data_IF_493821413233
#
_entry.id   IF_493821413233
#
_cell.length_a   1.000
_cell.length_b   1.000
_cell.length_c   1.000
_cell.angle_alpha   90.00
_cell.angle_beta   90.00
_cell.angle_gamma   90.00
#
_symmetry.space_group_name_H-M   'P 1'
#
loop_
_entity.id
_entity.type
_entity.pdbx_description
1 polymer ?
#
# COMPACT_ATOMS: atom_id res chain seq x y z
N UNK A 1 12.36 26.77 -14.51
CA UNK A 1 13.38 27.71 -13.46
C UNK A 1 12.86 28.40 -12.60
N UNK A 2 12.67 28.32 -11.80
CA UNK A 2 12.30 29.16 -10.75
C UNK A 2 12.74 30.05 -10.43
N UNK A 3 13.32 31.37 -9.43
CA UNK A 3 14.85 31.17 -9.35
C UNK A 3 15.02 31.49 -7.84
N UNK A 4 14.37 31.41 -7.20
CA UNK A 4 14.44 30.49 -5.96
C UNK A 4 14.18 28.91 -6.23
N UNK A 5 15.24 28.10 -5.46
CA UNK A 5 15.28 26.80 -5.19
C UNK A 5 13.89 26.52 -4.72
N UNK A 6 13.80 24.75 -4.81
CA UNK A 6 12.32 24.62 -4.61
C UNK A 6 12.22 24.52 -3.17
N UNK A 7 11.13 25.42 -2.90
CA UNK A 7 11.19 25.08 -1.46
C UNK A 7 9.67 24.75 -0.88
N UNK A 8 9.38 23.60 -1.14
CA UNK A 8 8.19 22.65 -0.42
C UNK A 8 7.54 23.10 1.21
N UNK A 9 7.19 23.69 1.77
CA UNK A 9 6.34 23.51 2.79
C UNK A 9 5.83 22.87 3.48
N UNK A 10 5.76 22.01 4.32
CA UNK A 10 4.61 21.38 4.98
C UNK A 10 3.91 21.75 6.04
N UNK A 11 2.94 21.50 6.56
CA UNK A 11 2.08 21.57 8.00
C UNK A 11 1.88 20.03 8.41
N UNK A 12 2.82 19.49 9.80
CA UNK A 12 2.86 18.49 10.03
C UNK A 12 0.99 18.43 10.81
N UNK A 13 0.14 17.48 10.71
CA UNK A 13 -0.80 17.42 11.73
C UNK A 13 -0.98 15.89 12.10
N UNK A 14 -0.76 15.28 13.42
CA UNK A 14 -1.14 14.01 13.81
C UNK A 14 -3.32 14.15 13.63
N UNK A 15 -3.31 13.33 12.75
CA UNK A 15 -5.17 13.30 12.83
C UNK A 15 -5.53 12.04 13.75
N UNK A 16 -4.92 10.90 13.96
CA UNK A 16 -5.08 10.20 14.90
C UNK A 16 -3.64 9.48 15.64
N UNK A 17 -3.85 9.82 16.82
CA UNK A 17 -2.51 9.50 17.97
C UNK A 17 -2.49 8.30 18.59
N UNK A 18 -3.64 7.22 18.97
CA UNK A 18 -3.71 6.64 19.37
C UNK A 18 -4.76 5.37 18.78
N UNK A 19 -5.17 5.33 17.40
CA UNK A 19 -5.92 4.20 16.97
C UNK A 19 -5.85 2.48 17.61
N UNK A 20 -6.95 1.78 17.91
CA UNK A 20 -7.21 0.49 18.73
C UNK A 20 -6.64 -0.19 18.05
N UNK A 21 -5.04 -0.29 17.72
CA UNK A 21 -4.38 -1.09 17.06
C UNK A 21 -3.07 -1.51 18.04
N UNK A 22 -2.43 -2.71 17.99
CA UNK A 22 -1.25 -3.29 17.96
C UNK A 22 -0.19 -2.88 16.97
N UNK A 23 -0.07 -3.18 15.63
CA UNK A 23 0.42 -2.54 14.55
C UNK A 23 -0.32 -2.37 13.42
N UNK A 24 -0.18 -1.22 12.72
CA UNK A 24 -0.83 -1.11 11.49
C UNK A 24 -0.32 -1.74 10.11
N UNK A 25 -1.16 -1.69 9.60
CA UNK A 25 -1.42 -2.55 8.49
C UNK A 25 -0.86 -2.20 7.30
N UNK A 26 -2.10 -1.55 6.62
CA UNK A 26 -2.20 -0.20 5.56
C UNK A 26 -2.47 0.93 5.03
N UNK A 27 -2.56 1.89 4.32
CA UNK A 27 -2.74 2.92 3.95
C UNK A 27 -2.98 3.18 2.59
N UNK A 28 -4.90 3.32 2.76
CA UNK A 28 -5.00 3.84 1.37
C UNK A 28 -5.69 4.62 1.27
N UNK A 29 -5.76 5.62 0.16
CA UNK A 29 -7.15 6.99 -0.18
C UNK A 29 -7.87 6.82 -1.10
N UNK A 30 -9.12 7.60 -1.05
CA UNK A 30 -10.05 7.65 -1.98
C UNK A 30 -11.32 8.27 -1.72
N UNK A 31 -12.26 8.88 -2.52
CA UNK A 31 -12.79 9.81 -1.95
C UNK A 31 -14.49 9.42 -1.61
N UNK A 32 -14.67 8.33 -0.55
CA UNK A 32 -15.79 7.80 -0.50
C UNK A 32 -17.11 8.56 -0.07
N UNK A 33 -17.18 9.78 -0.07
CA UNK A 33 -18.42 10.77 0.25
C UNK A 33 -18.47 11.46 -1.40
N UNK A 34 -17.91 11.29 -1.72
CA UNK A 34 -17.99 11.85 -3.41
C UNK A 34 -18.36 13.59 -3.01
N UNK A 35 -17.39 13.96 -2.29
CA UNK A 35 -17.22 15.32 -2.27
C UNK A 35 -16.07 16.61 -2.49
N UNK A 36 -15.28 15.44 -3.30
CA UNK A 36 -13.82 16.00 -4.32
C UNK A 36 -12.44 15.55 -3.16
N UNK A 37 -12.52 15.21 -2.29
CA UNK A 37 -11.11 14.92 -1.23
C UNK A 37 -11.38 14.23 -0.71
N UNK A 38 -10.31 13.38 -1.08
CA UNK A 38 -9.81 11.71 -0.77
C UNK A 38 -9.88 11.68 1.11
N UNK A 39 -10.32 10.44 1.40
CA UNK A 39 -10.77 9.90 2.78
C UNK A 39 -9.68 8.96 2.85
N UNK A 40 -8.82 8.73 4.24
CA UNK A 40 -7.74 8.15 4.41
C UNK A 40 -8.63 6.36 5.16
N UNK A 41 -7.95 4.90 4.26
CA UNK A 41 -8.60 4.04 5.08
C UNK A 41 -6.99 3.29 5.69
N UNK A 42 -7.30 3.12 6.66
CA UNK A 42 -6.26 2.26 7.30
C UNK A 42 -6.52 0.60 7.80
N UNK A 43 -5.72 -0.06 7.70
CA UNK A 43 -5.73 -1.28 8.10
C UNK A 43 -4.75 -1.47 9.43
N UNK A 44 -5.36 -2.88 10.65
CA UNK A 44 -4.53 -2.70 11.47
C UNK A 44 -4.56 -3.87 12.15
N UNK A 45 -3.73 -4.89 12.56
CA UNK A 45 -4.01 -5.57 13.60
C UNK A 45 -4.37 -4.99 14.75
N UNK A 46 -5.59 -6.19 15.44
CA UNK A 46 -6.91 -5.34 16.48
C UNK A 46 -5.54 -5.83 18.06
N UNK A 47 -6.18 -4.31 18.60
CA UNK A 47 -5.38 -4.42 20.07
C UNK A 47 -5.72 -5.54 20.76
N UNK A 48 -5.54 -6.16 21.88
CA UNK A 48 -5.60 -6.77 23.34
C UNK A 48 -6.50 -5.50 23.93
N UNK A 49 -8.04 -6.11 24.02
CA UNK A 49 -8.74 -5.70 24.77
C UNK A 49 -8.93 -6.06 26.66
N UNK A 50 -8.90 -5.01 27.06
CA UNK A 50 -8.87 -4.96 29.05
C UNK A 50 -10.07 -4.77 28.57
N UNK A 51 -10.96 -5.62 28.92
CA UNK A 51 -12.32 -5.05 29.63
C UNK A 51 -13.21 -4.77 31.12
N UNK A 52 -13.71 -3.51 31.30
CA UNK A 52 -14.04 -3.51 32.77
C UNK A 52 -15.30 -4.08 33.24
N UNK A 53 -15.76 -5.02 34.24
CA UNK A 53 -16.76 -5.36 34.71
C UNK A 53 -17.29 -5.22 35.84
N UNK A 54 -18.52 -4.50 35.46
CA UNK A 54 -18.91 -3.41 36.56
C UNK A 54 -19.40 -4.04 37.30
N UNK A 55 -19.02 -5.16 37.41
CA UNK A 55 -19.42 -6.30 39.20
C UNK A 55 -18.35 -6.41 39.84
N UNK A 56 -16.68 -6.32 38.80
CA UNK A 56 -15.77 -6.46 39.72
C UNK A 56 -15.00 -5.30 39.69
N UNK A 57 -14.37 -4.27 40.47
CA UNK A 57 -13.54 -3.31 40.48
C UNK A 57 -11.82 -4.34 39.40
N UNK A 58 -12.25 -4.80 38.28
CA UNK A 58 -10.66 -5.12 37.62
C UNK A 58 -11.11 -4.98 36.31
N UNK A 59 -10.21 -4.86 35.51
CA UNK A 59 -9.99 -4.65 34.37
C UNK A 59 -9.29 -6.42 34.10
N UNK A 60 -10.19 -6.99 33.05
CA UNK A 60 -9.38 -8.53 32.69
C UNK A 60 -9.24 -8.74 30.66
N UNK A 61 -8.46 -8.64 30.61
CA UNK A 61 -7.89 -9.17 28.93
C UNK A 61 -8.48 -10.35 28.66
N UNK A 62 -9.76 -10.08 28.14
CA UNK A 62 -10.49 -10.90 27.41
C UNK A 62 -9.73 -11.70 26.55
N UNK A 63 -8.66 -11.97 26.34
CA UNK A 63 -7.95 -12.76 25.72
C UNK A 63 -7.03 -13.43 26.47
N UNK A 64 -7.44 -13.43 27.93
CA UNK A 64 -6.90 -13.87 29.07
C UNK A 64 -8.11 -15.18 29.81
N UNK A 65 -9.00 -14.98 29.26
CA UNK A 65 -10.23 -15.57 29.59
C UNK A 65 -10.55 -16.79 28.73
N UNK A 66 -9.82 -17.81 29.37
CA UNK A 66 -10.58 -19.35 28.47
C UNK A 66 -11.81 -19.48 27.74
N UNK A 67 -11.49 -19.72 26.33
CA UNK A 67 -13.08 -19.99 25.49
C UNK A 67 -13.30 -18.45 25.34
N UNK A 68 -12.89 -16.94 25.37
CA UNK A 68 -13.53 -16.28 25.52
C UNK A 68 -12.90 -15.52 24.06
N UNK A 69 -11.03 -15.91 23.86
CA UNK A 69 -10.26 -15.28 23.01
C UNK A 69 -10.43 -15.19 20.96
N UNK A 70 -11.50 -16.23 21.28
CA UNK A 70 -12.01 -16.40 19.43
C UNK A 70 -12.98 -14.88 19.65
N UNK A 71 -13.90 -15.03 20.46
CA UNK A 71 -15.00 -13.30 20.51
C UNK A 71 -14.51 -12.56 20.67
N UNK A 72 -13.36 -12.44 21.32
CA UNK A 72 -12.77 -10.94 21.85
C UNK A 72 -12.11 -10.89 20.14
N UNK A 73 -11.07 -11.65 19.38
CA UNK A 73 -10.74 -12.05 18.32
C UNK A 73 -11.35 -11.53 16.88
N UNK A 74 -13.00 -11.51 17.15
CA UNK A 74 -14.18 -11.49 16.80
C UNK A 74 -14.82 -10.36 17.01
N UNK A 75 -14.69 -9.79 17.44
CA UNK A 75 -15.33 -8.08 18.16
C UNK A 75 -14.20 -7.05 17.72
N UNK A 76 -12.55 -7.09 17.38
CA UNK A 76 -11.88 -6.45 17.18
C UNK A 76 -11.84 -5.20 15.46
N UNK A 77 -12.97 -4.64 15.91
CA UNK A 77 -12.76 -3.73 14.63
C UNK A 77 -11.52 -3.39 14.24
N UNK A 78 -10.79 -3.26 12.63
CA UNK A 78 -9.32 -3.20 12.27
C UNK A 78 -8.95 -2.64 11.04
N UNK A 79 -10.25 -1.75 10.46
CA UNK A 79 -10.14 -1.25 9.32
C UNK A 79 -11.26 0.08 9.85
N UNK A 80 -10.20 1.11 9.69
CA UNK A 80 -10.69 2.71 10.43
C UNK A 80 -10.68 3.28 8.90
N UNK A 81 -11.77 4.28 8.75
CA UNK A 81 -12.44 4.78 7.71
C UNK A 81 -11.61 6.64 8.28
N UNK A 82 -10.92 7.78 8.29
CA UNK A 82 -11.03 8.79 8.16
C UNK A 82 -11.61 9.80 7.41
N UNK A 83 -12.79 10.03 7.25
CA UNK A 83 -13.21 11.34 6.88
C UNK A 83 -13.10 12.70 6.72
N UNK A 84 -12.53 12.65 5.34
CA UNK A 84 -12.49 14.01 4.91
C UNK A 84 -13.67 15.16 4.51
N UNK A 85 -13.65 16.22 4.85
CA UNK A 85 -12.93 16.63 6.09
C UNK A 85 -13.34 16.83 7.53
N UNK A 86 -12.03 16.97 8.32
CA UNK A 86 -12.07 16.65 10.02
C UNK A 86 -11.86 15.58 10.32
N UNK A 87 -11.37 14.33 9.18
CA UNK A 87 -10.93 13.36 9.81
C UNK A 87 -11.45 12.69 11.10
N UNK A 88 -12.96 12.52 10.90
CA UNK A 88 -14.04 11.54 11.73
C UNK A 88 -13.65 10.47 11.03
N UNK A 89 -13.50 9.45 12.09
CA UNK A 89 -13.19 8.17 12.74
C UNK A 89 -14.23 7.44 12.45
N UNK A 90 -14.34 6.39 11.35
CA UNK A 90 -15.56 5.19 11.47
C UNK A 90 -14.93 4.16 11.44
N UNK A 91 -15.38 3.25 12.36
CA UNK A 91 -15.24 1.54 12.47
C UNK A 91 -15.55 0.88 12.24
N UNK A 92 -15.27 0.92 10.08
CA UNK A 92 -15.97 0.35 9.31
C UNK A 92 -15.92 -1.39 8.83
N UNK A 93 -15.04 -2.14 9.08
CA UNK A 93 -14.65 -3.28 9.58
C UNK A 93 -14.10 -4.26 10.39
N UNK A 94 -14.02 -5.61 9.77
CA UNK A 94 -13.21 -6.47 11.14
C UNK A 94 -12.57 -7.30 9.96
N UNK A 95 -11.55 -8.16 10.58
CA UNK A 95 -10.59 -9.17 9.64
C UNK A 95 -9.25 -9.72 10.81
N UNK A 96 -9.86 -11.25 11.19
CA UNK A 96 -8.90 -11.28 12.02
C UNK A 96 -7.31 -11.05 11.25
N UNK A 97 -6.76 -10.33 11.92
CA UNK A 97 -5.38 -10.30 11.58
C UNK A 97 -4.74 -10.06 10.06
N UNK A 98 -4.86 -9.06 9.86
CA UNK A 98 -4.69 -8.08 8.43
C UNK A 98 -3.68 -7.11 8.74
N UNK A 99 -2.45 -7.69 8.44
CA UNK A 99 -1.24 -7.37 8.34
C UNK A 99 -0.91 -6.91 7.58
N UNK A 100 -0.66 -6.95 6.19
CA UNK A 100 0.54 -6.88 5.21
C UNK A 100 -1.02 -6.34 4.08
N UNK A 101 -0.25 -5.28 3.48
CA UNK A 101 -1.05 -4.91 1.75
C UNK A 101 -2.51 -5.06 1.77
N UNK A 102 -2.95 -3.42 1.19
CA UNK A 102 -4.48 -3.18 0.75
C UNK A 102 -4.20 -2.84 -0.36
N UNK A 103 -5.42 -2.54 -1.30
CA UNK A 103 -5.45 -2.42 -2.56
C UNK A 103 -7.09 -1.81 -2.28
N UNK A 104 -7.42 -0.96 -3.53
CA UNK A 104 -8.90 -0.36 -3.40
C UNK A 104 -9.11 -0.57 -5.18
N UNK A 105 -10.14 -1.11 -5.70
CA UNK A 105 -10.83 -1.36 -6.89
C UNK A 105 -12.11 -1.75 -6.86
N UNK A 106 -12.91 -1.71 -8.27
CA UNK A 106 -14.72 -1.75 -8.39
C UNK A 106 -14.62 -3.37 -8.66
N UNK A 107 -14.80 -4.58 -7.32
CA UNK A 107 -15.29 -5.64 -7.16
C UNK A 107 -16.48 -5.94 -7.73
N UNK A 108 -17.58 -5.09 -7.58
CA UNK A 108 -18.80 -5.15 -7.53
C UNK A 108 -19.53 -4.69 -9.16
N UNK A 109 -18.56 -4.33 -9.88
CA UNK A 109 -18.73 -3.24 -11.36
C UNK A 109 -19.91 -2.62 -11.00
N UNK A 110 -19.88 -1.31 -9.62
CA UNK A 110 -21.03 -0.56 -9.70
C UNK A 110 -20.35 1.25 -9.69
N UNK A 111 -18.81 1.16 -10.21
CA UNK A 111 -18.18 2.22 -10.67
C UNK A 111 -17.86 2.75 -9.09
N UNK A 112 -17.79 2.01 -7.88
CA UNK A 112 -17.22 2.63 -7.09
C UNK A 112 -16.54 1.62 -6.47
N UNK A 113 -15.01 2.17 -5.53
CA UNK A 113 -13.80 1.08 -4.74
C UNK A 113 -14.82 0.17 -3.66
N UNK A 114 -14.71 -1.32 -3.85
CA UNK A 114 -14.34 -1.97 -2.67
C UNK A 114 -12.83 -2.18 -2.29
N UNK A 115 -12.56 -2.81 -1.35
CA UNK A 115 -11.06 -3.15 -0.87
C UNK A 115 -10.90 -4.40 -0.71
N UNK A 116 -9.50 -4.78 -0.84
CA UNK A 116 -8.78 -6.12 -0.75
C UNK A 116 -7.94 -5.89 -0.05
N UNK A 117 -7.85 -7.21 1.30
CA UNK A 117 -6.40 -7.76 2.20
C UNK A 117 -6.21 -8.46 2.26
N UNK A 118 -4.72 -8.76 2.82
CA UNK A 118 -4.36 -10.19 3.14
C UNK A 118 -3.90 -10.64 4.42
N UNK A 119 -3.75 -11.27 4.73
CA UNK A 119 -3.37 -11.88 6.49
C UNK A 119 -1.73 -12.26 6.16
N UNK A 120 -1.53 -12.11 7.51
CA UNK A 120 0.21 -12.18 7.29
C UNK A 120 0.70 -13.98 7.19
N UNK A 121 2.33 -13.96 7.83
CA UNK A 121 3.06 -14.95 8.01
C UNK A 121 2.13 -16.17 8.74
N UNK A 122 2.22 -17.39 8.33
CA UNK A 122 1.23 -18.46 9.31
C UNK A 122 -0.37 -18.63 9.23
N UNK A 123 -0.61 -17.61 8.07
CA UNK A 123 -2.30 -17.14 8.04
C UNK A 123 -2.47 -17.12 6.50
N UNK A 124 -3.42 -17.50 5.93
CA UNK A 124 -4.17 -18.13 4.40
C UNK A 124 -4.76 -17.27 3.67
N UNK A 125 -5.73 -16.32 4.44
CA UNK A 125 -7.00 -15.53 4.27
C UNK A 125 -6.75 -14.42 3.28
N UNK A 126 -7.15 -14.58 2.16
CA UNK A 126 -7.26 -12.92 1.32
C UNK A 126 -8.98 -12.40 1.26
N UNK A 127 -9.01 -11.18 1.50
CA UNK A 127 -10.26 -11.22 1.43
C UNK A 127 -10.49 -9.96 0.59
N UNK A 128 -11.81 -9.64 0.33
CA UNK A 128 -12.52 -8.74 -0.23
C UNK A 128 -13.15 -8.23 0.77
N UNK A 129 -13.80 -6.27 1.32
CA UNK A 129 -14.79 -5.95 1.37
C UNK A 129 -15.64 -5.09 1.06
N UNK A 130 -16.88 -5.67 0.85
CA UNK A 130 -17.99 -4.65 -0.14
C UNK A 130 -17.95 -3.33 0.68
N UNK A 131 -17.93 -2.29 -0.40
CA UNK A 131 -18.49 -0.64 0.23
C UNK A 131 -19.79 -0.57 -0.11
N UNK A 132 -20.56 0.14 0.96
CA UNK A 132 -21.84 -0.06 1.11
C UNK A 132 -22.06 1.19 0.26
N UNK A 133 -23.34 1.55 -0.47
CA UNK A 133 -23.68 3.25 -1.05
C UNK A 133 -23.53 4.23 0.09
N UNK A 134 -23.83 3.71 1.32
CA UNK A 134 -23.18 4.34 2.50
C UNK A 134 -22.36 4.16 3.16
N UNK A 135 -20.62 4.72 3.02
CA UNK A 135 -19.88 4.35 3.45
C UNK A 135 -19.70 3.97 4.81
N UNK A 136 -19.97 4.75 5.89
CA UNK A 136 -20.70 4.74 7.01
C UNK A 136 -21.29 3.90 7.79
N UNK A 137 -22.10 2.89 7.04
CA UNK A 137 -22.45 2.09 7.23
C UNK A 137 -20.89 0.27 7.40
N UNK A 138 -21.54 -0.55 7.73
CA UNK A 138 -20.41 -1.52 8.23
C UNK A 138 -20.15 -2.49 6.92
N UNK A 139 -19.01 -2.21 6.64
CA UNK A 139 -18.37 -2.85 5.00
C UNK A 139 -18.61 -4.10 5.14
N UNK A 140 -19.14 -5.39 4.26
CA UNK A 140 -19.29 -6.82 4.59
C UNK A 140 -17.78 -7.59 3.64
N UNK A 141 -17.10 -8.14 4.91
CA UNK A 141 -16.04 -9.05 4.22
C UNK A 141 -16.35 -10.10 4.07
N UNK A 142 -15.74 -10.42 2.91
CA UNK A 142 -15.93 -11.82 2.14
C UNK A 142 -14.89 -12.54 1.49
N UNK A 143 -14.52 -13.88 1.77
CA UNK A 143 -13.21 -14.79 1.21
C UNK A 143 -13.10 -14.96 0.17
N UNK A 144 -12.14 -14.30 -0.69
CA UNK A 144 -11.50 -14.62 -2.21
C UNK A 144 -10.85 -15.89 -1.78
N UNK A 145 -9.86 -16.06 -0.82
CA UNK A 145 -9.29 -17.75 -1.28
C UNK A 145 -8.55 -17.71 0.48
N UNK A 146 -8.20 -19.13 0.33
CA UNK A 146 -7.59 -19.41 1.45
C UNK A 146 -6.12 -20.58 1.35
N UNK A 147 -6.11 -20.29 -0.04
CA UNK A 147 -4.90 -21.54 -0.70
C UNK A 147 -3.76 -21.32 -0.43
N UNK A 148 -2.90 -19.87 -0.76
CA UNK A 148 -1.54 -19.43 -0.14
C UNK A 148 -1.91 -18.63 1.85
N UNK A 149 -0.42 -18.80 1.51
CA UNK A 149 0.64 -18.12 2.56
C UNK A 149 0.86 -16.52 2.22
N UNK A 150 0.28 -16.11 3.72
CA UNK A 150 0.57 -14.36 3.28
C UNK A 150 1.25 -13.52 2.27
N UNK A 151 -0.19 -13.20 2.20
CA UNK A 151 -0.25 -12.12 0.89
C UNK A 151 0.25 -10.78 1.43
N UNK A 152 1.11 -10.64 0.87
CA UNK A 152 2.01 -9.60 1.32
C UNK A 152 1.62 -8.15 0.66
N UNK A 153 1.39 -7.87 -0.70
CA UNK A 153 0.52 -7.06 -1.42
C UNK A 153 -0.54 -7.53 -2.44
N UNK A 154 -1.38 -6.70 -2.57
CA UNK A 154 -2.68 -7.02 -4.02
C UNK A 154 -2.63 -5.59 -4.43
N UNK A 155 -2.97 -6.02 -5.92
CA UNK A 155 -3.67 -5.06 -6.99
C UNK A 155 -5.13 -5.35 -7.04
N UNK A 156 -5.69 -3.94 -7.76
CA UNK A 156 -6.95 -4.94 -8.62
C UNK A 156 -6.74 -3.69 -9.91
N UNK A 157 -6.94 -4.96 -11.20
CA UNK A 157 -6.53 -4.29 -12.17
C UNK A 157 -7.32 -5.21 -13.13
N UNK A 158 -7.32 -4.78 -14.60
CA UNK A 158 -8.01 -5.48 -15.84
C UNK A 158 -6.69 -6.19 -16.37
N UNK A 159 -5.86 -6.92 -16.01
CA UNK A 159 -4.62 -7.40 -15.95
C UNK A 159 -4.60 -8.60 -17.38
N UNK A 160 -5.71 -9.13 -17.75
CA UNK A 160 -6.26 -9.72 -19.05
C UNK A 160 -6.58 -9.46 -20.50
N UNK A 161 -7.23 -7.94 -19.98
CA UNK A 161 -7.38 -6.98 -21.06
C UNK A 161 -8.94 -7.31 -21.61
N UNK A 162 -9.61 -7.92 -20.70
CA UNK A 162 -11.34 -8.50 -21.06
C UNK A 162 -12.32 -7.11 -20.67
N UNK A 163 -11.80 -5.97 -19.64
CA UNK A 163 -12.71 -4.80 -19.63
C UNK A 163 -13.05 -5.38 -18.23
N UNK A 164 -12.95 -6.28 -17.44
CA UNK A 164 -13.12 -6.25 -16.41
C UNK A 164 -11.93 -6.45 -14.99
N UNK A 165 -12.38 -5.82 -14.27
CA UNK A 165 -11.09 -5.96 -13.17
C UNK A 165 -10.77 -7.35 -12.63
N UNK A 166 -9.39 -7.86 -11.87
CA UNK A 166 -9.15 -9.14 -11.49
C UNK A 166 -8.40 -8.60 -10.16
N UNK A 167 -8.27 -9.42 -9.20
CA UNK A 167 -7.70 -9.12 -7.47
C UNK A 167 -6.18 -10.25 -8.08
N UNK A 168 -5.35 -9.04 -8.29
CA UNK A 168 -3.65 -10.00 -7.93
C UNK A 168 -3.08 -9.43 -6.79
N UNK A 169 -2.72 -10.66 -6.59
CA UNK A 169 -1.83 -11.31 -5.06
C UNK A 169 -0.62 -11.80 -5.03
N UNK A 170 0.10 -11.01 -4.41
CA UNK A 170 1.87 -11.83 -3.91
C UNK A 170 1.76 -11.89 -2.80
N UNK A 171 1.67 -13.84 -2.81
CA UNK A 171 1.87 -14.64 -1.75
C UNK A 171 3.42 -15.18 -1.39
N UNK A 172 3.94 -14.47 -0.75
CA UNK A 172 5.75 -14.54 -0.09
C UNK A 172 5.96 -16.07 0.16
N UNK A 173 5.20 -16.48 1.24
CA UNK A 173 5.70 -17.54 1.75
C UNK A 173 5.01 -18.82 0.58
N UNK A 174 4.28 -18.57 0.24
CA UNK A 174 4.14 -19.85 -0.63
C UNK A 174 4.45 -19.37 -2.21
N UNK A 175 5.38 -18.02 -2.13
CA UNK A 175 6.24 -18.00 -3.32
C UNK A 175 5.61 -17.78 -4.79
N UNK A 176 4.36 -17.67 -4.64
CA UNK A 176 3.37 -17.25 -6.14
C UNK A 176 2.92 -15.70 -6.26
N UNK A 177 3.01 -15.53 -7.52
CA UNK A 177 2.35 -14.24 -8.12
C UNK A 177 1.08 -15.08 -8.66
N UNK A 178 0.22 -14.57 -8.74
CA UNK A 178 -1.61 -14.95 -9.10
C UNK A 178 -2.33 -13.71 -9.28
N UNK A 179 -3.40 -13.92 -9.62
CA UNK A 179 -4.62 -13.26 -10.20
C UNK A 179 -5.92 -13.93 -9.90
N UNK A 180 -7.41 -13.68 -9.22
CA UNK A 180 -8.02 -14.46 -9.89
C UNK A 180 -9.26 -13.33 -10.80
N UNK A 181 -9.48 -13.94 -11.50
CA UNK A 181 -10.70 -13.25 -12.14
C UNK A 181 -12.19 -12.90 -11.14
N UNK A 182 -12.87 -12.09 -11.60
CA UNK A 182 -13.92 -11.88 -10.17
C UNK A 182 -14.73 -12.15 -10.82
N UNK A 183 -15.34 -13.11 -10.13
CA UNK A 183 -16.74 -14.22 -10.63
C UNK A 183 -17.69 -13.27 -11.15
N UNK A 184 -18.88 -14.02 -11.70
CA UNK A 184 -20.40 -13.61 -12.34
C UNK A 184 -21.01 -12.96 -10.78
N UNK A 185 -21.31 -13.87 -9.54
CA UNK A 185 -21.25 -13.68 -8.39
C UNK A 185 -19.47 -13.46 -7.56
N UNK A 186 -19.19 -12.11 -6.81
CA UNK A 186 -18.23 -12.06 -6.07
C UNK A 186 -18.68 -11.95 -4.80
N UNK A 187 -19.73 -12.61 -4.54
CA UNK A 187 -20.31 -12.60 -2.94
C UNK A 187 -19.95 -13.94 -2.70
N UNK A 188 -19.75 -14.76 -3.74
CA UNK A 188 -19.61 -16.49 -3.26
C UNK A 188 -18.13 -16.47 -2.50
N UNK A 189 -18.32 -17.77 -1.72
CA UNK A 189 -17.27 -18.17 -0.49
C UNK A 189 -16.61 -19.04 -0.50
N UNK A 190 -15.38 -19.38 -0.78
CA UNK A 190 -14.14 -18.83 -1.51
C UNK A 190 -14.44 -19.05 -3.30
N UNK A 191 -13.68 -17.68 -3.76
CA UNK A 191 -14.21 -17.79 -5.01
C UNK A 191 -13.97 -19.15 -5.99
N UNK A 192 -14.41 -19.50 -7.49
CA UNK A 192 -13.76 -20.93 -7.46
C UNK A 192 -12.39 -20.81 -8.21
N UNK A 193 -12.20 -21.92 -7.40
CA UNK A 193 -10.37 -22.40 -8.19
C UNK A 193 -10.45 -22.08 -9.59
N UNK A 194 -11.26 -22.26 -10.33
CA UNK A 194 -11.47 -21.89 -11.93
C UNK A 194 -11.36 -20.61 -12.50
N UNK A 195 -11.23 -19.54 -11.67
CA UNK A 195 -10.85 -18.19 -11.71
C UNK A 195 -9.66 -17.95 -11.66
N UNK A 196 -8.95 -18.61 -10.82
CA UNK A 196 -7.49 -18.68 -10.17
C UNK A 196 -6.46 -18.55 -11.39
N UNK A 197 -5.89 -18.02 -11.77
CA UNK A 197 -4.32 -17.94 -12.40
C UNK A 197 -3.42 -17.52 -11.59
N UNK A 198 -2.41 -18.27 -12.12
CA UNK A 198 -0.80 -18.45 -11.92
C UNK A 198 0.12 -17.76 -12.61
N UNK A 199 0.58 -16.60 -12.34
CA UNK A 199 1.79 -15.87 -12.94
C UNK A 199 3.04 -16.54 -12.79
N UNK A 200 3.00 -16.87 -11.57
CA UNK A 200 4.21 -17.16 -11.29
C UNK A 200 4.78 -17.99 -10.19
N UNK A 201 5.12 -19.16 -9.83
CA UNK A 201 5.93 -20.11 -8.80
C UNK A 201 7.27 -20.01 -8.57
N UNK A 202 7.56 -20.27 -6.96
CA UNK A 202 9.09 -20.16 -6.68
C UNK A 202 9.45 -19.07 -6.70
N UNK A 203 8.61 -17.95 -6.45
CA UNK A 203 9.00 -16.36 -6.60
C UNK A 203 8.50 -15.66 -5.19
N UNK A 204 9.03 -15.09 -4.70
CA UNK A 204 9.10 -14.29 -3.27
C UNK A 204 9.34 -12.92 -3.96
N UNK A 205 8.14 -11.78 -3.63
CA UNK A 205 8.37 -10.97 -4.15
C UNK A 205 7.63 -9.68 -3.32
N UNK A 206 7.92 -8.45 -3.37
CA UNK A 206 6.97 -7.38 -2.65
C UNK A 206 7.04 -6.72 -3.64
N UNK A 207 5.50 -5.82 -3.33
CA UNK A 207 5.70 -4.44 -4.31
C UNK A 207 5.13 -4.56 -5.43
N UNK A 208 3.72 -4.51 -5.73
CA UNK A 208 3.05 -4.81 -7.47
C UNK A 208 2.42 -3.36 -7.63
N UNK A 209 2.63 -3.36 -9.01
CA UNK A 209 2.01 -2.27 -9.52
C UNK A 209 1.43 -3.22 -11.26
N UNK A 210 0.59 -2.40 -11.84
CA UNK A 210 -0.13 -2.98 -13.35
C UNK A 210 -0.07 -1.96 -13.72
N UNK A 211 0.26 -1.92 -14.90
CA UNK A 211 0.36 -1.12 -15.39
C UNK A 211 0.81 -0.91 -17.05
N UNK A 212 0.75 -0.55 -17.97
CA UNK A 212 1.20 -0.55 -19.26
C UNK A 212 2.76 -0.22 -19.39
N UNK A 213 3.60 -0.72 -19.19
CA UNK A 213 4.89 -0.57 -18.95
C UNK A 213 5.81 -0.10 -20.78
N UNK A 214 5.67 -1.23 -21.64
CA UNK A 214 6.36 -1.17 -22.69
C UNK A 214 5.56 -0.42 -23.86
N UNK A 215 4.20 0.41 -23.82
CA UNK A 215 3.36 0.88 -24.16
C UNK A 215 3.07 0.21 -25.60
N UNK A 216 2.70 -1.19 -25.73
CA UNK A 216 1.66 -1.84 -26.35
C UNK A 216 0.05 -1.90 -26.24
N UNK A 217 -0.27 -1.31 -25.50
CA UNK A 217 -2.21 -1.43 -24.93
C UNK A 217 -2.34 -2.24 -24.43
N UNK A 218 -1.67 -3.05 -23.70
CA UNK A 218 -1.64 -4.36 -22.72
C UNK A 218 -1.02 -3.81 -21.27
N UNK A 219 -1.60 -4.44 -20.03
CA UNK A 219 -0.80 -4.18 -19.02
C UNK A 219 -0.26 -5.09 -18.43
N UNK A 220 1.25 -5.11 -18.01
CA UNK A 220 2.30 -6.08 -17.15
C UNK A 220 1.68 -6.05 -15.74
N UNK A 221 2.02 -6.85 -15.19
CA UNK A 221 2.05 -6.84 -13.83
C UNK A 221 3.33 -6.87 -13.28
N UNK A 222 3.75 -6.15 -12.65
CA UNK A 222 5.30 -5.59 -11.63
C UNK A 222 5.40 -6.20 -10.64
N UNK A 223 5.89 -7.20 -10.31
CA UNK A 223 6.01 -7.55 -8.59
C UNK A 223 7.90 -7.70 -8.42
N UNK A 224 7.88 -6.34 -7.39
CA UNK A 224 9.05 -6.03 -7.57
C UNK A 224 10.38 -5.95 -8.40
N UNK A 225 11.34 -6.72 -8.67
CA UNK A 225 12.00 -6.46 -9.83
C UNK A 225 11.57 -6.98 -11.17
N UNK A 226 10.38 -7.42 -11.23
CA UNK A 226 10.10 -8.62 -12.89
C UNK A 226 8.86 -7.47 -12.84
N UNK A 227 8.97 -7.93 -14.22
CA UNK A 227 7.72 -7.24 -15.04
C UNK A 227 7.18 -8.74 -15.89
N UNK A 228 6.03 -8.96 -15.92
CA UNK A 228 5.50 -9.90 -16.47
C UNK A 228 4.23 -9.61 -17.54
N UNK A 229 5.05 -10.21 -18.76
CA UNK A 229 4.28 -10.01 -20.07
C UNK A 229 3.16 -10.64 -20.16
N UNK A 230 2.14 -10.09 -20.39
CA UNK A 230 0.75 -11.53 -21.12
C UNK A 230 1.60 -11.91 -22.43
N UNK A 231 1.17 -12.98 -22.35
CA UNK A 231 0.80 -14.06 -23.98
C UNK A 231 0.12 -14.73 -24.00
N UNK A 232 0.12 -15.10 -25.12
CA UNK A 232 -1.33 -16.22 -25.64
C UNK A 232 -0.98 -17.36 -24.54
N UNK A 233 -0.09 -17.86 -24.61
CA UNK A 233 -0.11 -19.23 -23.42
C UNK A 233 0.18 -18.81 -22.11
N UNK A 234 0.08 -17.61 -21.53
CA UNK A 234 0.46 -17.51 -20.52
C UNK A 234 1.18 -16.26 -19.76
N UNK A 235 2.47 -16.30 -19.06
CA UNK A 235 3.36 -14.86 -18.83
C UNK A 235 4.26 -15.48 -19.07
N UNK A 236 5.80 -14.35 -19.56
CA UNK A 236 6.84 -14.41 -19.68
C UNK A 236 7.56 -12.88 -18.84
N UNK A 237 7.96 -13.74 -17.96
CA UNK A 237 9.37 -12.89 -17.45
C UNK A 237 10.24 -12.44 -17.29
N UNK A 238 10.19 -10.96 -17.36
CA UNK A 238 11.70 -10.51 -17.46
C UNK A 238 12.14 -9.75 -16.15
N UNK A 239 13.12 -10.02 -15.70
CA UNK A 239 13.39 -9.76 -14.83
C UNK A 239 14.95 -8.45 -14.85
N UNK A 240 13.97 -7.39 -14.49
CA UNK A 240 15.34 -6.15 -14.55
C UNK A 240 15.91 -5.30 -13.84
N UNK A 241 16.04 -5.84 -12.48
CA UNK A 241 17.30 -5.86 -12.07
C UNK A 241 17.56 -7.38 -10.53
N UNK A 242 18.56 -7.31 -10.77
CA UNK A 242 19.44 -8.43 -9.70
C UNK A 242 19.74 -7.71 -8.45
N UNK A 243 19.47 -8.57 -7.56
CA UNK A 243 19.63 -7.96 -6.42
C UNK A 243 19.05 -6.82 -5.19
N UNK A 244 17.62 -6.64 -5.76
CA UNK A 244 16.65 -5.64 -5.02
C UNK A 244 15.67 -6.96 -4.39
N UNK A 245 15.00 -6.79 -3.49
CA UNK A 245 14.60 -7.65 -2.77
C UNK A 245 13.50 -6.38 -1.68
N UNK A 246 12.33 -7.59 -1.37
CA UNK A 246 11.21 -7.09 -0.75
C UNK A 246 11.26 -5.81 -0.86
N UNK A 247 11.10 -5.16 -2.10
CA UNK A 247 10.68 -3.92 -2.94
C UNK A 247 9.58 -3.51 -2.19
N UNK A 248 9.50 -1.79 -2.33
CA UNK A 248 7.72 -0.88 -3.30
C UNK A 248 8.28 -0.86 -4.50
N UNK A 249 7.25 -0.51 -5.15
CA UNK A 249 7.16 -0.42 -6.34
C UNK A 249 6.10 0.66 -7.47
N UNK A 250 6.97 1.70 -7.50
CA UNK A 250 6.01 3.18 -8.29
C UNK A 250 6.70 2.89 -10.09
N UNK A 251 5.39 3.27 -10.26
CA UNK A 251 5.87 3.33 -12.10
C UNK A 251 5.48 4.95 -12.42
N UNK A 252 6.04 5.89 -13.10
CA UNK A 252 6.18 6.68 -13.76
C UNK A 252 6.43 6.98 -15.24
N UNK A 253 6.56 8.39 -15.96
CA UNK A 253 7.47 8.19 -17.01
C UNK A 253 8.28 9.96 -16.30
N UNK A 254 9.69 9.77 -15.74
CA UNK A 254 10.53 10.37 -14.56
C UNK A 254 10.93 11.61 -15.43
N UNK A 255 11.43 10.88 -17.10
CA UNK A 255 12.72 11.41 -17.98
C UNK A 255 11.58 12.80 -18.95
N UNK A 256 10.59 11.95 -18.78
CA UNK A 256 9.36 13.15 -20.52
C UNK A 256 10.08 12.44 -21.34
N UNK A 257 10.41 11.33 -21.93
CA UNK A 257 10.21 10.84 -23.36
C UNK A 257 9.03 9.98 -23.49
N UNK A 258 8.26 9.84 -22.51
CA UNK A 258 7.18 9.37 -22.70
C UNK A 258 7.29 7.26 -22.71
N UNK A 259 8.32 6.93 -22.39
CA UNK A 259 8.66 5.51 -21.63
C UNK A 259 8.47 5.71 -20.01
N UNK A 260 8.06 4.17 -19.76
CA UNK A 260 6.99 4.40 -18.45
C UNK A 260 8.70 3.43 -17.69
N UNK A 261 9.43 4.34 -16.95
CA UNK A 261 10.05 4.51 -15.60
C UNK A 261 9.32 3.30 -14.21
N UNK A 262 10.56 2.40 -14.34
CA UNK A 262 10.06 1.80 -12.83
C UNK A 262 11.07 1.86 -11.73
N UNK A 263 10.83 2.38 -10.50
CA UNK A 263 10.89 3.09 -9.10
C UNK A 263 11.19 1.48 -8.28
N UNK A 264 12.01 1.33 -7.75
CA UNK A 264 12.14 0.65 -6.63
C UNK A 264 12.87 1.27 -5.73
N UNK A 265 12.82 0.13 -4.23
CA UNK A 265 13.07 0.74 -2.90
C UNK A 265 13.01 -0.39 -2.26
N UNK A 266 14.26 -0.46 -1.64
CA UNK A 266 14.48 -2.14 -0.91
C UNK A 266 13.54 -1.73 0.47
N UNK A 267 12.68 -2.02 0.75
CA UNK A 267 11.81 -1.64 2.08
C UNK A 267 12.03 -2.28 3.18
N UNK A 268 12.99 -3.74 3.04
CA UNK A 268 13.03 -4.35 4.49
C UNK A 268 14.50 -3.84 4.87
N UNK A 269 15.85 -3.65 3.69
CA UNK A 269 16.73 -3.18 4.14
C UNK A 269 17.33 -2.27 5.36
N UNK A 270 17.90 -2.45 6.29
CA UNK A 270 18.67 -3.14 6.70
C UNK A 270 18.12 -4.53 7.77
N UNK A 271 16.92 -4.99 7.51
CA UNK A 271 16.47 -5.55 8.53
C UNK A 271 16.52 -7.00 8.06
N UNK A 272 16.63 -7.37 6.98
CA UNK A 272 16.79 -8.52 6.36
C UNK A 272 18.38 -8.99 6.25
N UNK A 273 19.30 -7.68 5.96
CA UNK A 273 20.28 -7.87 5.77
C UNK A 273 21.57 -6.59 6.07
N UNK A 274 22.37 -7.14 7.03
CA UNK A 274 23.47 -5.46 7.25
C UNK A 274 24.11 -5.10 6.44
N UNK A 275 22.97 -4.13 5.52
CA UNK A 275 23.26 -3.43 4.63
C UNK A 275 22.19 -1.84 4.23
N UNK A 276 22.41 -0.98 4.08
CA UNK A 276 21.44 -0.27 3.91
C UNK A 276 20.99 -0.45 2.74
N UNK A 277 19.56 0.31 2.43
CA UNK A 277 18.82 0.21 1.36
C UNK A 277 19.19 1.10 0.36
N UNK A 278 18.27 0.55 -0.96
CA UNK A 278 19.12 1.68 -2.13
C UNK A 278 17.29 1.76 -2.44
N UNK A 279 17.21 3.26 -3.39
CA UNK A 279 16.46 3.81 -4.18
C UNK A 279 16.98 4.02 -5.41
N UNK A 280 16.17 3.06 -6.44
CA UNK A 280 16.42 3.58 -8.07
C UNK A 280 15.62 3.69 -8.76
N UNK A 281 15.80 4.40 -9.96
CA UNK A 281 14.96 4.44 -11.46
C UNK A 281 15.26 3.45 -12.42
N UNK A 282 14.59 2.79 -13.02
CA UNK A 282 15.30 1.97 -13.99
C UNK A 282 14.53 2.28 -14.98
N UNK A 283 15.33 2.54 -16.44
CA UNK A 283 15.25 2.99 -17.71
C UNK A 283 14.82 2.43 -18.64
N UNK A 284 14.00 1.77 -19.27
CA UNK A 284 13.40 0.66 -20.08
C UNK A 284 14.42 1.44 -21.79
N UNK A 285 14.81 0.99 -22.28
CA UNK A 285 13.97 -0.97 -22.78
C UNK A 285 15.48 -1.13 -21.94
N UNK A 286 16.49 -0.99 -22.11
CA UNK A 286 17.87 -1.67 -21.05
C UNK A 286 17.89 -1.79 -19.40
N UNK A 287 16.70 -1.02 -18.88
CA UNK A 287 16.47 -1.18 -17.77
C UNK A 287 17.94 -0.31 -16.96
N UNK A 288 18.52 0.91 -17.50
CA UNK A 288 19.38 1.65 -16.63
C UNK A 288 19.16 2.20 -15.67
N UNK A 289 19.72 1.69 -14.65
CA UNK A 289 20.16 2.10 -13.23
C UNK A 289 20.26 3.84 -13.40
N UNK A 290 19.54 4.70 -12.60
CA UNK A 290 19.89 6.00 -11.93
C UNK A 290 19.74 5.64 -10.51
N UNK A 291 20.55 5.52 -9.58
CA UNK A 291 20.98 5.32 -8.16
C UNK A 291 20.10 6.44 -7.66
N UNK A 292 19.74 6.84 -6.49
CA UNK A 292 18.89 7.96 -6.31
C UNK A 292 19.84 7.98 -4.82
N UNK A 293 19.42 6.88 -4.12
CA UNK A 293 19.75 7.13 -2.54
C UNK A 293 20.17 5.49 -2.24
N UNK A 294 21.53 5.29 -0.93
CA UNK A 294 22.02 3.92 -1.18
C UNK A 294 22.24 3.88 0.44
N UNK A 295 21.70 5.09 1.16
CA UNK A 295 22.00 5.29 2.92
C UNK A 295 20.58 5.15 3.63
N UNK A 296 19.68 4.50 3.30
CA UNK A 296 18.02 4.23 3.48
C UNK A 296 17.92 3.31 4.71
N UNK A 297 17.19 2.87 5.51
CA UNK A 297 16.39 2.41 6.90
C UNK A 297 15.38 1.74 7.02
N UNK A 298 15.14 0.88 6.47
CA UNK A 298 13.87 0.15 6.14
C UNK A 298 12.78 1.38 5.45
N UNK A 299 13.29 1.90 4.28
CA UNK A 299 12.28 2.69 3.46
C UNK A 299 10.71 2.05 2.76
N UNK A 300 9.97 1.64 3.80
CA UNK A 300 8.82 1.10 3.30
C UNK A 300 7.53 1.94 2.77
N UNK A 301 7.50 3.11 2.60
CA UNK A 301 6.77 3.98 1.66
C UNK A 301 7.57 4.56 0.23
N UNK A 302 6.99 4.08 -0.96
CA UNK A 302 6.78 4.98 -1.93
C UNK A 302 6.31 5.44 -2.76
N UNK A 303 6.55 6.33 -3.06
CA UNK A 303 4.79 6.90 -4.23
C UNK A 303 5.80 7.68 -4.84
N UNK A 304 4.62 8.55 -6.05
CA UNK A 304 5.28 9.77 -7.17
C UNK A 304 4.48 11.07 -7.23
N UNK A 305 4.67 11.56 -6.78
CA UNK A 305 4.00 12.77 -7.60
C UNK A 305 4.40 14.12 -7.94
N UNK A 306 3.72 14.99 -8.49
CA UNK A 306 4.08 16.58 -8.92
C UNK A 306 3.93 17.59 -7.83
N UNK A 307 4.89 17.63 -6.60
CA UNK A 307 4.86 18.82 -5.84
C UNK A 307 5.29 20.10 -5.84
N UNK A 308 5.61 20.14 -7.14
CA UNK A 308 5.70 21.53 -7.36
C UNK A 308 3.96 22.19 -8.87
N UNK A 309 3.86 21.44 -9.39
CA UNK A 309 2.73 21.70 -10.16
C UNK A 309 3.20 22.25 -11.74
N UNK A 310 4.96 21.53 -11.84
CA UNK A 310 5.50 21.74 -13.12
C UNK A 310 5.50 20.59 -14.09
N UNK A 311 4.56 19.73 -13.45
CA UNK A 311 4.23 18.45 -14.46
C UNK A 311 5.35 17.40 -14.36
N UNK A 312 6.46 17.52 -13.65
CA UNK A 312 6.94 16.40 -13.99
C UNK A 312 7.18 15.83 -12.34
N UNK A 313 7.05 14.43 -12.41
CA UNK A 313 6.60 13.13 -11.55
C UNK A 313 8.20 13.36 -10.51
N UNK A 314 7.86 13.75 -9.49
CA UNK A 314 8.77 13.53 -8.32
C UNK A 314 8.84 12.36 -7.48
N UNK A 315 9.49 12.25 -6.51
CA UNK A 315 9.51 10.66 -5.42
C UNK A 315 9.55 10.72 -4.58
N UNK A 316 8.19 10.76 -3.67
CA UNK A 316 8.63 10.42 -1.92
C UNK A 316 9.13 8.96 -1.50
N UNK A 317 9.92 9.14 -0.24
CA UNK A 317 10.48 7.81 0.12
C UNK A 317 10.27 8.17 1.94
N UNK A 318 9.61 7.03 2.74
CA UNK A 318 10.04 7.09 3.99
C UNK A 318 10.21 6.12 4.53
N UNK A 319 10.78 6.25 5.48
CA UNK A 319 11.73 4.76 6.91
C UNK A 319 10.38 4.79 7.50
N UNK A 320 10.34 3.12 8.24
CA UNK A 320 9.52 2.84 8.91
C UNK A 320 9.81 2.77 10.55
N UNK A 321 11.21 3.16 10.45
CA UNK A 321 12.03 3.27 12.24
C UNK A 321 11.94 1.84 12.53
N UNK A 322 12.55 0.84 12.08
CA UNK A 322 12.78 -0.14 12.79
C UNK A 322 14.37 -0.53 13.85
N UNK A 323 15.13 -0.15 12.79
CA UNK A 323 16.13 0.55 13.35
C UNK A 323 17.22 1.12 14.76
N UNK A 324 17.18 0.19 15.57
CA UNK A 324 17.54 0.84 17.07
C UNK A 324 18.65 1.99 16.89
N UNK A 325 18.27 3.32 17.54
CA UNK A 325 19.30 4.10 17.57
C UNK A 325 19.50 5.27 16.22
N UNK A 326 18.47 4.71 15.11
CA UNK A 326 18.51 5.60 14.45
C UNK A 326 17.37 6.36 14.04
N UNK A 327 17.02 7.95 13.50
CA UNK A 327 15.83 8.58 12.98
C UNK A 327 15.68 7.92 12.26
N UNK A 328 13.97 8.12 11.71
CA UNK A 328 13.87 7.63 10.33
C UNK A 328 13.35 8.97 9.78
N UNK A 329 13.79 9.13 8.37
CA UNK A 329 13.59 10.24 7.44
C UNK A 329 12.39 10.06 6.57
N UNK A 330 11.84 11.11 6.25
CA UNK A 330 11.23 11.29 4.88
C UNK A 330 12.21 11.93 3.85
N UNK A 331 11.90 11.63 2.30
CA UNK A 331 12.49 12.42 1.73
C UNK A 331 11.72 13.11 0.30
N UNK A 332 11.71 13.41 -0.50
CA UNK A 332 11.51 14.21 -2.02
C UNK A 332 12.64 14.58 -2.66
N UNK A 333 12.71 13.42 -3.68
CA UNK A 333 13.39 13.68 -4.68
C UNK A 333 12.94 14.60 -5.79
N UNK A 334 12.93 16.20 -5.85
CA UNK A 334 12.35 16.65 -6.72
C UNK A 334 12.79 16.67 -8.27
N UNK A 335 12.00 16.50 -9.33
CA UNK A 335 12.93 16.22 -10.33
C UNK A 335 12.58 17.42 -11.38
N UNK A 336 13.70 17.79 -12.12
CA UNK A 336 13.39 18.74 -13.12
C UNK A 336 13.28 18.84 -14.44
N UNK A 337 12.56 17.16 -14.38
CA UNK A 337 11.87 16.74 -15.81
C UNK A 337 12.95 16.24 -16.66
N UNK A 338 14.02 15.41 -16.57
CA UNK A 338 15.00 15.24 -17.54
C UNK A 338 15.95 13.86 -16.50
N UNK A 339 14.93 13.63 -15.72
CA UNK A 339 15.31 12.39 -14.69
C UNK A 339 17.10 12.71 -13.38
N UNK A 340 17.01 14.26 -13.91
CA UNK A 340 17.87 14.72 -12.79
C UNK A 340 17.02 15.32 -11.30
N UNK A 341 17.55 14.66 -10.21
CA UNK A 341 16.96 14.76 -9.15
C UNK A 341 17.59 16.13 -7.85
N UNK A 342 17.16 16.76 -7.53
CA UNK A 342 17.27 17.21 -6.31
C UNK A 342 16.70 17.03 -4.61
N UNK A 343 16.93 16.05 -3.82
CA UNK A 343 16.90 15.58 -3.03
C UNK A 343 16.36 16.20 -1.43
N UNK A 344 15.40 16.28 -1.50
CA UNK A 344 14.92 17.40 0.22
C UNK A 344 14.73 16.34 1.27
N UNK A 345 15.28 16.09 2.21
CA UNK A 345 14.96 15.54 3.66
C UNK A 345 13.77 16.69 3.98
N UNK A 346 12.41 15.96 4.42
CA UNK A 346 11.31 16.83 4.69
C UNK A 346 11.06 16.20 6.17
N UNK A 347 11.46 15.59 6.72
CA UNK A 347 11.43 15.55 7.91
C UNK A 347 12.35 14.67 9.01
N UNK A 348 12.18 14.42 10.48
CA UNK A 348 13.24 13.22 11.35
C UNK A 348 12.41 12.84 12.09
N UNK A 349 12.56 11.69 12.43
CA UNK A 349 11.82 10.81 13.83
C UNK A 349 10.62 10.78 13.85
N UNK A 350 9.84 10.59 12.35
CA UNK A 350 8.73 10.65 12.50
C UNK A 350 8.32 9.12 11.87
N UNK A 351 8.54 7.99 12.37
CA UNK A 351 8.12 6.81 11.39
C UNK A 351 7.25 6.24 10.56
N UNK A 352 7.50 5.99 9.25
CA UNK A 352 6.12 6.30 8.08
C UNK A 352 6.57 5.20 7.76
N UNK A 353 5.58 3.92 7.64
CA UNK A 353 5.57 2.56 6.64
C UNK A 353 4.91 2.25 5.41
N UNK A 354 3.34 3.13 5.92
CA UNK A 354 3.15 3.28 4.62
C UNK A 354 2.71 4.87 4.47
N UNK A 355 2.30 5.70 3.13
CA UNK A 355 1.82 6.56 3.09
C UNK A 355 1.41 6.62 1.75
N UNK A 356 0.69 8.00 1.38
CA UNK A 356 -0.07 7.81 0.00
C UNK A 356 0.33 9.69 -0.35
N UNK A 357 0.74 9.80 -1.51
CA UNK A 357 0.75 10.88 -1.97
C UNK A 357 -0.26 11.65 -3.11
N UNK A 358 -1.33 12.70 -2.28
CA UNK A 358 -2.51 13.23 -2.66
C UNK A 358 -2.97 14.47 -2.26
N UNK A 359 -3.60 15.04 -3.18
CA UNK A 359 -3.95 16.25 -3.23
C UNK A 359 -5.46 16.04 -1.80
N UNK A 360 -5.19 16.26 -0.56
CA UNK A 360 -6.13 15.92 0.48
C UNK A 360 -7.37 16.86 0.35
N UNK A 361 -6.52 18.29 0.00
CA UNK A 361 -7.40 19.90 0.05
C UNK A 361 -7.96 20.20 -1.03
N UNK A 362 -7.74 19.97 -2.14
CA UNK A 362 -8.20 19.87 -3.81
C UNK A 362 -7.78 21.31 -4.06
N UNK A 363 -6.44 22.00 -3.29
CA UNK A 363 -6.07 22.57 -3.76
C UNK A 363 -4.80 22.83 -5.24
N UNK A 364 -4.69 21.47 -5.31
CA UNK A 364 -4.22 20.89 -6.40
C UNK A 364 -2.84 20.88 -6.35
N UNK A 365 -2.27 20.64 -4.89
CA UNK A 365 -0.81 20.52 -4.69
C UNK A 365 -0.54 19.25 -3.61
N UNK A 366 -0.04 18.14 -3.83
CA UNK A 366 -0.24 16.86 -3.46
C UNK A 366 0.11 16.91 -2.14
N UNK A 367 -0.53 16.52 -0.90
CA UNK A 367 -0.21 16.22 0.57
C UNK A 367 0.73 15.00 0.93
N UNK A 368 0.84 14.62 1.85
CA UNK A 368 0.87 13.41 2.42
C UNK A 368 0.28 12.44 3.74
N UNK A 369 -0.44 11.58 3.40
CA UNK A 369 -0.84 11.15 4.31
C UNK A 369 -0.15 9.64 4.85
N UNK A 370 0.29 9.51 5.85
CA UNK A 370 1.20 8.09 6.69
C UNK A 370 0.67 7.59 7.62
N UNK A 371 1.03 6.27 8.17
CA UNK A 371 1.34 5.18 9.31
C UNK A 371 2.36 4.81 10.02
N UNK A 372 2.71 4.84 10.89
CA UNK A 372 3.61 3.95 11.54
C UNK A 372 3.75 2.63 11.58
N UNK A 373 4.55 1.87 12.09
CA UNK A 373 4.45 -0.01 11.77
C UNK A 373 3.44 0.10 12.93
N UNK A 374 4.90 -0.07 14.12
CA UNK A 374 4.83 -0.61 15.63
C UNK A 374 3.84 0.80 16.97
N UNK A 375 4.19 1.59 16.06
CA UNK A 375 3.45 3.34 17.17
C UNK A 375 2.35 3.57 16.37
N UNK A 376 1.44 2.82 16.35
CA UNK A 376 -0.21 3.20 16.04
C UNK A 376 -0.42 4.55 15.67
N UNK A 377 -0.25 5.56 14.68
CA UNK A 377 -1.15 6.68 14.50
C UNK A 377 -1.29 6.51 12.84
N UNK A 378 -1.52 7.72 12.72
CA UNK A 378 -1.96 8.67 11.48
C UNK A 378 -1.17 9.60 11.20
N UNK A 379 -0.66 10.37 10.60
CA UNK A 379 -0.27 12.02 10.53
C UNK A 379 -0.25 12.20 8.70
N UNK A 380 -0.77 13.71 8.88
CA UNK A 380 -1.11 13.95 7.48
C UNK A 380 0.07 14.92 7.29
N UNK A 381 0.50 15.27 6.53
CA UNK A 381 1.73 16.70 6.22
C UNK A 381 1.06 17.29 4.84
N UNK A 382 0.10 18.25 5.19
CA UNK A 382 -0.51 19.33 4.23
C UNK A 382 0.39 20.09 3.60
N UNK A 383 0.61 20.39 2.59
CA UNK A 383 1.58 21.30 1.66
C UNK A 383 0.72 22.59 1.68
N UNK A 384 1.44 23.56 1.63
CA UNK A 384 1.19 25.33 1.77
C UNK A 384 1.58 26.25 0.67
N UNK A 385 0.59 26.47 -0.16
CA UNK A 385 0.28 27.15 -1.21
C UNK A 385 1.36 28.40 -1.09
#
# INVERSE_FOLDING_TARGET
>A
MHPNGWDMNLHHERIEASPPASTMSFCLTTDLTGNGRPDIIVGALGDEHEVEFPLVDKSVDLLSVFGMGPLARWLQTNVFWYENPGWERHDVASAPELSVGGSLGDITGNGRPDMVAGQNIYRHKLWWFEIPDDPREQWTRRLITDDFEKYHDTAVADVDGDGENEVVGLSQESKTVLYYDIPEDPTREPWPVANRHIVAEDLDVEGVAVEDVDGDGEVEIVAGPNVFHRTADGWDREQIADGWQCTRVAIADIDGDGDLEIILVEGDEPYLDDRPARLGVFDPPEWDLTLLHDDLSNPHSLDVADFDGDGNPDIFVAEMGLEDGHEPRQFVFHNDGTGTFERKQLNTGIPTHEAKVVDLDGDGIPDIVGKAYTEPRVDVWQSNP
#
